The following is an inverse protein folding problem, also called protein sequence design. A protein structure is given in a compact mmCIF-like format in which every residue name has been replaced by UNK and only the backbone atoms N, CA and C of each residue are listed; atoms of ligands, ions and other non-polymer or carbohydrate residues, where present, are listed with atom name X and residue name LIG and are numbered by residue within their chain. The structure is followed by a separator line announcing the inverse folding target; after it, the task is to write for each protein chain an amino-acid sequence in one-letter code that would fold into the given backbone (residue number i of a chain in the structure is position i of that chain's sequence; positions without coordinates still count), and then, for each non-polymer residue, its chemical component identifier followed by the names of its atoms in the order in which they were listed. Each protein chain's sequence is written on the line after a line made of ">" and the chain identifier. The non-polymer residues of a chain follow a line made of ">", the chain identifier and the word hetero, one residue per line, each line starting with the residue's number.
data_IF_468465832638
#
_entry.id   IF_468465832638
#
_cell.length_a   1.000
_cell.length_b   1.000
_cell.length_c   1.000
_cell.angle_alpha   90.00
_cell.angle_beta   90.00
_cell.angle_gamma   90.00
#
_symmetry.space_group_name_H-M   'P 1'
#
loop_
_entity.id
_entity.type
_entity.pdbx_description
1 polymer ?
#
# COMPACT_ATOMS: atom_id res chain seq x y z
N UNK A 1 4.30 -8.72 5.24
CA UNK A 1 4.94 -7.64 4.63
C UNK A 1 4.86 -8.02 3.27
N UNK A 2 4.02 -7.36 2.52
CA UNK A 2 3.58 -7.49 0.97
C UNK A 2 4.59 -6.72 0.01
N UNK A 3 5.28 -7.28 -1.10
CA UNK A 3 5.57 -6.36 -2.16
C UNK A 3 4.94 -6.48 -3.53
N UNK A 4 4.58 -5.07 -4.01
CA UNK A 4 3.53 -5.27 -5.33
C UNK A 4 4.96 -4.16 -6.47
N UNK A 5 4.78 -4.27 -7.81
CA UNK A 5 5.58 -3.78 -8.62
C UNK A 5 4.44 -3.41 -9.35
N UNK A 6 4.49 -2.22 -10.24
CA UNK A 6 3.80 -1.78 -11.45
C UNK A 6 4.34 -0.61 -11.91
N UNK A 7 4.34 -1.05 -12.85
CA UNK A 7 6.12 -0.39 -13.62
C UNK A 7 6.68 -0.05 -13.06
N UNK A 8 6.92 1.06 -12.97
CA UNK A 8 8.04 1.80 -11.86
C UNK A 8 7.85 2.49 -9.94
N UNK A 9 6.53 2.03 -10.24
CA UNK A 9 6.19 2.40 -9.02
C UNK A 9 5.89 0.84 -7.88
N UNK A 10 6.61 0.58 -6.59
CA UNK A 10 6.38 -0.54 -5.43
C UNK A 10 5.40 0.20 -4.37
N UNK A 11 4.42 -0.47 -4.44
CA UNK A 11 3.47 -0.99 -2.75
C UNK A 11 4.34 -2.09 -2.44
N UNK A 12 4.46 -1.58 -1.06
CA UNK A 12 4.95 -2.19 0.08
C UNK A 12 3.55 -1.83 1.11
N UNK A 13 2.93 -3.11 1.30
CA UNK A 13 1.77 -3.05 2.40
C UNK A 13 2.95 -3.90 3.86
N UNK A 14 2.65 -3.56 4.83
CA UNK A 14 3.49 -3.85 6.22
C UNK A 14 1.84 -3.57 7.06
N UNK A 15 2.28 -4.49 7.97
CA UNK A 15 0.90 -4.89 8.97
C UNK A 15 2.27 -5.48 10.59
N UNK A 16 1.80 -3.82 10.73
CA UNK A 16 2.59 -4.29 12.30
C UNK A 16 2.18 -3.53 13.76
N UNK A 17 2.07 -4.54 14.61
CA UNK A 17 1.29 -3.54 16.19
C UNK A 17 0.01 -3.00 16.06
N UNK A 18 -0.88 -3.74 15.24
CA UNK A 18 -2.32 -3.15 15.11
C UNK A 18 -2.49 -1.92 13.96
N UNK A 19 -1.27 -1.78 13.28
CA UNK A 19 -2.01 -0.73 12.17
C UNK A 19 -1.31 -1.35 11.14
N UNK A 20 -1.94 -1.00 9.92
CA UNK A 20 -2.02 -1.55 8.55
C UNK A 20 -1.43 -0.10 7.52
N UNK A 21 0.38 -0.41 6.82
CA UNK A 21 0.69 0.34 6.27
C UNK A 21 1.19 0.50 4.73
N UNK A 22 0.69 1.13 4.29
CA UNK A 22 1.12 1.07 2.74
C UNK A 22 1.97 2.24 2.50
N UNK A 23 3.69 1.84 1.81
CA UNK A 23 3.85 2.73 1.20
C UNK A 23 4.23 2.86 -0.36
N UNK A 24 4.38 3.72 -1.18
CA UNK A 24 3.92 3.86 -2.40
C UNK A 24 5.45 4.51 -2.90
N UNK A 25 5.79 3.82 -3.82
CA UNK A 25 7.71 4.08 -3.87
C UNK A 25 7.73 4.30 -5.33
N UNK A 26 8.69 5.46 -6.16
CA UNK A 26 9.14 5.42 -7.58
C UNK A 26 10.25 5.47 -7.48
N UNK A 27 11.29 4.74 -8.25
CA UNK A 27 12.42 4.74 -8.56
C UNK A 27 13.19 5.80 -8.60
N UNK A 28 12.63 7.00 -9.13
CA UNK A 28 12.88 8.07 -9.65
C UNK A 28 13.10 9.10 -8.82
N UNK A 29 11.36 9.50 -8.09
CA UNK A 29 10.78 10.40 -7.12
C UNK A 29 10.94 9.64 -5.87
N UNK A 30 11.05 8.80 -5.28
CA UNK A 30 11.51 8.19 -3.80
C UNK A 30 10.17 7.96 -3.16
N UNK A 31 9.89 7.77 -1.93
CA UNK A 31 8.26 7.77 -1.31
C UNK A 31 7.57 8.89 -2.00
N UNK A 32 6.14 7.81 -2.98
CA UNK A 32 5.77 9.24 -3.10
C UNK A 32 4.15 9.69 -2.28
N UNK A 33 3.78 8.46 -1.41
CA UNK A 33 2.91 8.26 -0.39
C UNK A 33 2.91 7.08 0.64
N UNK A 34 2.46 7.80 1.68
CA UNK A 34 2.04 6.81 2.91
C UNK A 34 0.96 6.45 3.83
N UNK A 35 0.42 5.56 3.48
CA UNK A 35 -0.86 5.88 3.91
C UNK A 35 -1.30 4.82 5.29
N UNK A 36 -0.95 5.27 6.62
CA UNK A 36 -0.99 4.22 7.29
C UNK A 36 -2.68 4.21 7.80
N UNK A 37 -3.46 3.03 8.37
CA UNK A 37 -4.30 3.23 8.58
C UNK A 37 -4.63 2.62 9.85
N UNK A 38 -5.15 2.90 10.72
CA UNK A 38 -4.99 2.96 12.45
C UNK A 38 -6.64 1.57 12.24
N UNK A 39 -5.59 0.40 12.95
CA UNK A 39 -6.98 -1.06 12.50
C UNK A 39 -7.61 -0.83 13.41
N UNK A 40 -8.78 -0.42 12.74
CA UNK A 40 -11.02 -0.03 12.40
C UNK A 40 -11.31 -0.37 11.37
N UNK A 41 -11.01 -2.16 10.98
CA UNK A 41 -12.13 -2.66 10.25
C UNK A 41 -11.39 -3.32 8.88
N UNK A 42 -11.04 -4.22 8.42
CA UNK A 42 -11.27 -5.42 7.28
C UNK A 42 -11.20 -4.68 6.05
N UNK A 43 -12.27 -3.67 6.42
CA UNK A 43 -12.53 -3.21 5.29
C UNK A 43 -11.77 -1.87 4.17
N UNK A 44 -11.00 -1.38 4.88
CA UNK A 44 -10.36 -0.47 4.28
C UNK A 44 -8.97 -0.96 4.01
N UNK A 45 -8.51 -2.66 4.62
CA UNK A 45 -7.57 -3.43 3.77
C UNK A 45 -7.99 -3.92 2.83
N UNK A 46 -9.56 -4.16 2.45
CA UNK A 46 -10.32 -4.97 1.63
C UNK A 46 -10.05 -3.61 0.36
N UNK A 47 -10.34 -2.10 0.54
CA UNK A 47 -10.20 -1.17 -0.40
C UNK A 47 -9.19 -0.76 -1.24
N UNK A 48 -8.10 -0.87 0.03
CA UNK A 48 -6.57 -0.36 -0.09
C UNK A 48 -6.54 -1.67 -1.30
N UNK A 49 -6.15 -2.92 -1.40
CA UNK A 49 -5.95 -3.75 -2.37
C UNK A 49 -6.48 -3.95 -3.59
N UNK A 50 -7.95 -3.35 -3.76
CA UNK A 50 -8.80 -3.52 -4.27
C UNK A 50 -8.02 -1.81 -5.44
N UNK A 51 -8.01 -1.19 -4.38
CA UNK A 51 -7.72 0.20 -5.22
C UNK A 51 -6.15 -0.11 -6.21
N UNK A 52 -5.20 -0.55 -5.41
CA UNK A 52 -3.99 -1.08 -5.87
C UNK A 52 -4.66 -2.16 -7.04
N UNK A 53 -5.11 -3.28 -6.79
CA UNK A 53 -5.41 -3.76 -7.81
C UNK A 53 -6.06 -2.82 -9.26
N UNK A 54 -6.84 -2.11 -9.09
CA UNK A 54 -7.32 -1.44 -10.28
C UNK A 54 -6.47 -0.15 -10.80
N UNK A 55 -5.31 0.31 -9.87
CA UNK A 55 -4.23 0.88 -10.71
C UNK A 55 -3.32 0.15 -11.45
N UNK A 56 -3.35 -1.50 -11.60
CA UNK A 56 -2.55 -1.98 -11.45
C UNK A 56 -2.49 -2.49 -12.64
N UNK A 57 -3.67 -3.27 -12.95
CA UNK A 57 -3.99 -3.80 -13.87
C UNK A 57 -4.54 -3.66 -15.54
#
# INVERSE_FOLDING_TARGET
>A
MQVLRVGEITAIANDSNGESEVLLFRRNEGLLARVVVPQKGTLLQQRLEQTIERITG
#
